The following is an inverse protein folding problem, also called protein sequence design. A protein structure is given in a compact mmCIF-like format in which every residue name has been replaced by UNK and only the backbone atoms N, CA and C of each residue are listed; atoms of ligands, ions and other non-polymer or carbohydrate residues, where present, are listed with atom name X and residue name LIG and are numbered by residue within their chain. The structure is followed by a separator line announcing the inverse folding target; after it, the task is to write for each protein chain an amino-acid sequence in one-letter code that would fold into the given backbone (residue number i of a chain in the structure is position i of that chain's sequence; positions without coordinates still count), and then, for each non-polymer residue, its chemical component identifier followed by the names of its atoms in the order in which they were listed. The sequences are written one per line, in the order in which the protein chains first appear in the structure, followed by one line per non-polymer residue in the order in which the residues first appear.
data_IF_931600984663
#
_entry.id   IF_931600984663
#
_cell.length_a   1.000
_cell.length_b   1.000
_cell.length_c   1.000
_cell.angle_alpha   90.00
_cell.angle_beta   90.00
_cell.angle_gamma   90.00
#
_symmetry.space_group_name_H-M   'P 1'
#
loop_
_entity.id
_entity.type
_entity.pdbx_description
1 polymer ?
#
# COMPACT_ATOMS: atom_id res chain seq x y z
N UNK A 1 4.27 -17.15 -13.88
CA UNK A 1 4.42 -16.28 -12.65
C UNK A 1 3.04 -16.28 -12.18
N UNK A 2 2.91 -16.42 -10.87
CA UNK A 2 1.46 -16.76 -10.03
C UNK A 2 1.35 -14.82 -9.68
N UNK A 3 -0.62 -14.41 -9.99
CA UNK A 3 -0.50 -13.07 -9.63
C UNK A 3 -1.64 -13.77 -8.50
N UNK A 4 -1.11 -12.50 -7.61
CA UNK A 4 -1.81 -12.46 -6.10
C UNK A 4 -2.42 -10.87 -5.80
N UNK A 5 -3.38 -10.64 -6.10
CA UNK A 5 -4.74 -9.79 -5.79
C UNK A 5 -5.53 -9.28 -4.06
N UNK A 6 -4.51 -8.41 -3.96
CA UNK A 6 -4.66 -8.38 -2.39
C UNK A 6 -5.04 -6.82 -2.38
N UNK A 7 -6.22 -6.72 -1.48
CA UNK A 7 -7.49 -5.39 -0.54
C UNK A 7 -6.20 -5.08 0.44
N UNK A 8 -6.51 -4.04 0.86
CA UNK A 8 -5.85 -3.70 2.44
C UNK A 8 -6.51 -2.59 2.74
N UNK A 9 -7.66 -3.06 3.99
CA UNK A 9 -8.97 -2.40 4.04
C UNK A 9 -8.58 -1.76 5.65
N UNK A 10 -9.21 -0.87 6.26
CA UNK A 10 -9.19 -0.29 7.70
C UNK A 10 -10.00 1.10 7.17
N UNK A 11 -9.83 1.80 8.72
CA UNK A 11 -10.34 2.54 9.11
C UNK A 11 -9.15 3.64 8.50
N UNK A 12 -9.67 5.31 8.36
CA UNK A 12 -9.00 6.41 8.45
C UNK A 12 -7.68 6.30 9.23
N UNK A 13 -6.52 7.03 8.70
CA UNK A 13 -5.60 7.25 9.73
C UNK A 13 -4.82 5.81 10.11
N UNK A 14 -5.32 4.78 9.99
CA UNK A 14 -4.41 3.70 10.37
C UNK A 14 -3.28 2.77 9.98
N UNK A 15 -2.78 3.62 8.68
CA UNK A 15 -1.43 3.97 8.24
C UNK A 15 -1.38 2.48 6.89
N UNK A 16 -2.69 2.13 5.71
CA UNK A 16 -3.04 1.30 5.13
C UNK A 16 -1.93 1.86 3.44
N UNK A 17 -2.08 3.11 3.23
CA UNK A 17 -1.23 3.47 2.69
C UNK A 17 0.63 3.60 2.70
N UNK A 18 0.80 3.73 3.92
CA UNK A 18 2.26 3.82 4.73
C UNK A 18 2.94 2.51 4.60
N UNK A 19 1.76 1.33 4.71
CA UNK A 19 2.11 0.03 4.67
C UNK A 19 2.15 -0.60 3.41
N UNK A 20 1.44 -0.31 2.01
CA UNK A 20 1.82 -0.19 0.69
C UNK A 20 2.93 0.56 0.33
N UNK A 21 2.71 1.45 0.45
CA UNK A 21 3.90 2.09 -0.35
C UNK A 21 5.70 1.81 0.07
N UNK A 22 5.38 1.58 1.33
CA UNK A 22 6.65 1.07 2.53
C UNK A 22 7.11 -0.42 1.48
N UNK A 23 5.90 -1.54 1.92
CA UNK A 23 6.35 -2.61 0.82
C UNK A 23 5.96 -2.75 -1.10
N UNK A 24 5.67 -1.56 -1.23
CA UNK A 24 5.96 -1.68 -2.45
C UNK A 24 7.41 -0.80 -3.49
N UNK A 25 7.94 0.19 -2.78
CA UNK A 25 8.74 1.02 -2.74
C UNK A 25 9.91 0.80 -1.94
N UNK A 26 9.60 0.48 -0.83
CA UNK A 26 11.20 0.59 0.37
C UNK A 26 11.20 2.25 0.88
N UNK A 27 10.09 3.20 0.98
CA UNK A 27 9.70 4.32 1.54
C UNK A 27 8.73 4.26 2.41
N UNK A 28 9.19 5.08 3.44
CA UNK A 28 8.28 5.51 4.56
C UNK A 28 7.68 6.66 3.53
N UNK A 29 5.54 6.82 4.40
CA UNK A 29 5.22 7.56 3.65
C UNK A 29 4.83 8.39 5.20
N UNK A 30 5.67 9.73 5.53
CA UNK A 30 5.08 10.49 6.97
C UNK A 30 4.10 11.17 6.78
N UNK A 31 3.70 12.00 5.88
CA UNK A 31 2.38 12.91 5.27
C UNK A 31 0.87 11.87 5.64
N UNK A 32 0.22 12.40 5.69
CA UNK A 32 -1.01 11.69 5.92
C UNK A 32 -1.90 12.26 4.79
N UNK A 33 -1.89 11.77 3.75
CA UNK A 33 -3.36 12.22 2.88
C UNK A 33 -4.32 11.44 2.25
N UNK A 34 -5.66 11.35 2.91
CA UNK A 34 -6.68 10.66 3.00
C UNK A 34 -6.25 9.96 1.25
N UNK A 35 -6.30 8.98 1.48
CA UNK A 35 -6.57 7.82 -0.09
C UNK A 35 -8.16 8.13 0.18
N UNK A 36 -8.58 8.52 -1.74
CA UNK A 36 -9.47 7.35 -2.56
C UNK A 36 -9.85 6.15 -2.51
N UNK A 37 -8.36 5.97 -3.71
CA UNK A 37 -8.14 4.59 -3.83
C UNK A 37 -7.05 4.70 -4.59
N UNK A 38 -6.02 3.93 -4.89
CA UNK A 38 -5.01 3.61 -5.34
C UNK A 38 -4.54 1.60 -5.83
N UNK A 39 -3.77 1.63 -6.62
CA UNK A 39 -3.28 0.18 -7.10
C UNK A 39 -1.83 0.23 -7.38
N UNK A 40 -1.15 -0.77 -6.53
CA UNK A 40 0.19 -0.61 -7.00
C UNK A 40 0.49 -2.30 -7.62
N UNK A 41 1.55 -2.50 -7.49
CA UNK A 41 2.00 -3.76 -8.46
C UNK A 41 3.65 -4.03 -7.28
N UNK A 42 3.99 -5.01 -7.38
CA UNK A 42 5.23 -5.44 -7.11
C UNK A 42 5.88 -6.67 -7.28
N UNK A 43 6.77 -7.17 -8.38
CA UNK A 43 7.27 -8.44 -8.91
C UNK A 43 7.88 -9.26 -7.17
N UNK A 44 7.58 -9.76 -7.15
CA UNK A 44 8.05 -10.88 -5.96
C UNK A 44 8.88 -12.30 -6.38
N UNK A 45 10.39 -11.95 -6.05
CA UNK A 45 11.07 -13.46 -6.44
C UNK A 45 10.64 -14.49 -5.58
#
# INVERSE_FOLDING_TARGET
MREFKVVVLGSGGVGKSALTVQFVSNKFMEKYDPTIEDFYRKEIE
#
